data_IF_835128272774
#
_entry.id   IF_835128272774
#
_cell.length_a   1.000
_cell.length_b   1.000
_cell.length_c   1.000
_cell.angle_alpha   90.00
_cell.angle_beta   90.00
_cell.angle_gamma   90.00
#
_symmetry.space_group_name_H-M   'P 1'
#
loop_
_entity.id
_entity.type
_entity.pdbx_description
1 polymer ?
#
# COMPACT_ATOMS: atom_id res chain seq x y z
N UNK A 1 19.05 17.32 -4.26
CA UNK A 1 17.85 16.54 -4.80
C UNK A 1 16.93 16.09 -3.95
N UNK A 2 15.63 16.38 -3.94
CA UNK A 2 14.68 15.81 -3.62
C UNK A 2 14.15 14.47 -3.79
N UNK A 3 13.68 13.61 -2.97
CA UNK A 3 13.21 11.97 -3.18
C UNK A 3 12.37 12.00 -2.95
N UNK A 4 11.54 11.38 -4.06
CA UNK A 4 9.97 10.97 -4.04
C UNK A 4 9.65 9.78 -3.01
N UNK A 5 9.23 10.02 -1.93
CA UNK A 5 9.33 8.65 -0.55
C UNK A 5 7.94 8.22 -0.29
N UNK A 6 7.97 7.32 0.67
CA UNK A 6 6.38 7.07 1.47
C UNK A 6 6.98 5.62 1.95
N UNK A 7 6.64 5.16 2.92
CA UNK A 7 7.02 4.37 4.21
C UNK A 7 5.40 3.33 3.63
N UNK A 8 6.03 2.06 3.76
CA UNK A 8 5.40 0.80 3.35
C UNK A 8 5.47 -0.81 3.41
N UNK A 9 4.45 -1.31 3.53
CA UNK A 9 4.54 -2.92 3.92
C UNK A 9 4.82 -3.37 2.60
N UNK A 10 5.76 -4.02 2.22
CA UNK A 10 5.59 -5.44 0.87
C UNK A 10 4.79 -6.61 1.18
N UNK A 11 4.80 -6.88 -0.17
CA UNK A 11 3.95 -8.16 -0.30
C UNK A 11 4.69 -8.54 -0.81
N UNK A 12 5.16 -10.27 0.15
CA UNK A 12 6.13 -11.00 -0.02
C UNK A 12 6.21 -12.41 -0.30
N UNK A 13 4.72 -13.19 0.03
CA UNK A 13 4.72 -14.27 0.25
C UNK A 13 4.21 -14.33 -0.94
N UNK A 14 4.84 -15.83 -1.45
CA UNK A 14 4.33 -16.23 -2.52
C UNK A 14 3.29 -16.87 -3.26
N UNK A 15 2.45 -17.78 -2.36
CA UNK A 15 0.85 -17.95 -2.48
C UNK A 15 0.15 -16.90 -2.77
N UNK A 16 0.29 -16.31 -1.55
CA UNK A 16 -0.48 -14.77 -1.46
C UNK A 16 -0.16 -13.67 -3.17
N UNK A 17 0.69 -13.77 -3.42
CA UNK A 17 1.02 -12.82 -4.77
C UNK A 17 0.72 -13.82 -6.08
N UNK A 18 0.40 -15.38 -5.83
CA UNK A 18 -0.05 -15.83 -6.96
C UNK A 18 -1.83 -15.64 -6.90
N UNK A 19 -2.27 -15.35 -5.77
CA UNK A 19 -3.83 -15.07 -5.66
C UNK A 19 -3.52 -13.77 -6.03
N UNK A 20 -3.10 -12.96 -5.95
CA UNK A 20 -3.23 -11.93 -6.16
C UNK A 20 -3.36 -11.27 -7.76
N UNK A 21 -2.14 -11.75 -8.33
CA UNK A 21 -2.14 -11.97 -10.18
C UNK A 21 -3.34 -12.54 -10.80
N UNK A 22 -3.82 -13.82 -9.50
CA UNK A 22 -4.94 -14.44 -10.37
C UNK A 22 -6.40 -13.05 -10.43
N UNK A 23 -6.47 -12.67 -9.32
CA UNK A 23 -7.34 -11.69 -8.71
C UNK A 23 -7.69 -10.34 -10.20
N UNK A 24 -5.89 -9.76 -10.53
CA UNK A 24 -5.72 -9.18 -11.16
C UNK A 24 -6.00 -9.30 -13.04
N UNK A 25 -5.60 -10.79 -13.23
CA UNK A 25 -6.25 -11.65 -14.44
C UNK A 25 -7.52 -11.01 -14.80
N UNK A 26 -8.42 -11.38 -13.73
CA UNK A 26 -10.02 -11.45 -13.47
C UNK A 26 -10.48 -9.88 -13.93
N UNK A 27 -9.79 -9.10 -13.06
CA UNK A 27 -10.21 -7.65 -13.32
C UNK A 27 -10.16 -7.16 -14.83
N UNK A 28 -8.50 -7.37 -15.17
CA UNK A 28 -8.29 -6.78 -16.47
C UNK A 28 -8.64 -7.72 -17.35
N UNK A 29 -9.41 -8.51 -16.93
CA UNK A 29 -10.65 -9.33 -18.41
C UNK A 29 -12.06 -8.36 -18.48
N UNK A 30 -12.36 -7.63 -17.64
CA UNK A 30 -13.29 -6.82 -17.76
C UNK A 30 -12.71 -5.76 -18.72
N UNK A 31 -14.36 -4.75 -19.66
CA UNK A 31 -13.91 -4.09 -20.57
C UNK A 31 -12.97 -2.64 -20.64
N UNK A 32 -12.64 -2.39 -19.01
CA UNK A 32 -12.26 -1.25 -18.75
C UNK A 32 -10.34 -1.12 -19.53
N UNK A 33 -10.09 -0.27 -19.44
CA UNK A 33 -8.56 0.38 -19.86
C UNK A 33 -8.05 0.43 -18.60
N UNK A 34 -7.39 -0.46 -18.50
CA UNK A 34 -6.58 -1.06 -16.64
C UNK A 34 -5.01 -0.97 -17.08
N UNK A 35 -4.28 -0.46 -15.89
CA UNK A 35 -3.11 -0.47 -15.72
C UNK A 35 -2.49 -1.44 -14.57
N UNK A 36 -2.71 -2.67 -14.92
CA UNK A 36 -2.32 -3.63 -13.23
C UNK A 36 -0.80 -2.67 -12.87
N UNK A 37 -0.77 -3.26 -11.26
CA UNK A 37 0.62 -2.69 -10.66
C UNK A 37 1.73 -3.95 -10.89
N UNK A 38 2.79 -3.27 -11.27
CA UNK A 38 3.39 -4.48 -11.15
C UNK A 38 3.99 -5.45 -9.81
N UNK A 39 4.16 -6.98 -10.16
CA UNK A 39 4.32 -7.80 -8.92
C UNK A 39 5.38 -7.05 -8.06
N UNK A 40 6.13 -7.12 -8.49
CA UNK A 40 7.46 -6.02 -7.67
C UNK A 40 7.12 -5.25 -6.14
N UNK A 41 6.25 -4.16 -7.37
CA UNK A 41 5.57 -3.40 -6.66
C UNK A 41 4.35 -2.98 -5.30
N UNK A 42 3.66 -4.53 -5.65
CA UNK A 42 2.73 -4.59 -4.68
C UNK A 42 3.00 -4.27 -3.23
N UNK A 43 2.50 -3.66 -2.16
CA UNK A 43 2.65 -3.13 -0.93
C UNK A 43 0.92 -2.55 -0.39
N UNK A 44 1.29 -1.91 0.70
CA UNK A 44 0.35 -1.34 1.32
C UNK A 44 1.22 -0.39 1.64
N UNK A 45 0.62 1.05 1.64
CA UNK A 45 0.85 2.59 2.24
C UNK A 45 0.61 2.55 3.63
N UNK A 46 1.51 3.09 4.33
CA UNK A 46 1.63 3.66 5.59
C UNK A 46 1.24 5.02 5.44
N UNK A 47 2.14 5.54 4.69
CA UNK A 47 2.47 7.54 5.07
C UNK A 47 2.98 7.49 3.27
N UNK A 48 2.45 8.33 2.61
CA UNK A 48 3.45 8.99 1.50
C UNK A 48 3.74 10.35 2.07
N UNK A 49 4.93 10.51 1.78
CA UNK A 49 5.89 11.70 1.99
C UNK A 49 6.09 12.36 1.15
N UNK A 50 5.92 12.37 -0.63
CA UNK A 50 6.10 12.81 -1.63
C UNK A 50 7.97 13.30 -1.81
N UNK A 51 7.86 14.95 -1.92
CA UNK A 51 9.50 14.90 -2.57
C UNK A 51 10.07 15.46 -1.06
N UNK A 52 11.06 14.51 -0.68
CA UNK A 52 11.97 15.03 0.19
C UNK A 52 13.42 14.92 0.21
N UNK A 53 13.68 16.32 0.64
CA UNK A 53 15.21 16.54 0.54
C UNK A 53 16.39 15.53 1.64
N UNK A 54 17.03 14.93 0.86
CA UNK A 54 17.88 13.72 1.68
C UNK A 54 18.40 14.11 2.61
N UNK A 55 18.48 15.45 3.46
CA UNK A 55 19.15 16.12 4.62
C UNK A 55 17.54 15.24 5.79
N UNK A 56 16.72 15.36 5.03
CA UNK A 56 15.64 15.61 6.12
C UNK A 56 15.25 14.12 6.12
N UNK A 57 15.42 12.86 5.07
CA UNK A 57 15.55 11.38 5.50
C UNK A 57 16.01 10.79 6.55
N UNK A 58 17.24 11.14 6.94
CA UNK A 58 18.27 10.67 8.24
C UNK A 58 16.88 11.12 9.21
N UNK A 59 16.04 12.42 9.45
CA UNK A 59 15.62 12.45 10.51
C UNK A 59 13.96 11.67 10.62
N UNK A 60 13.59 11.02 9.01
CA UNK A 60 12.65 10.26 8.91
C UNK A 60 12.88 8.97 9.41
N UNK A 61 14.38 8.95 9.13
CA UNK A 61 14.82 7.17 9.07
C UNK A 61 14.26 6.95 11.10
N UNK A 62 15.14 8.14 11.41
CA UNK A 62 15.32 8.14 13.09
C UNK A 62 13.74 8.31 13.91
N UNK A 63 12.48 8.79 13.35
CA UNK A 63 11.22 8.95 13.30
C UNK A 63 10.56 7.15 13.34
N UNK A 64 11.53 7.02 12.37
CA UNK A 64 10.51 5.35 11.66
C UNK A 64 11.34 4.40 13.20
N UNK A 65 12.45 4.37 13.63
CA UNK A 65 13.08 3.27 14.31
C UNK A 65 12.10 4.40 16.06
N UNK A 66 12.31 5.30 16.04
CA UNK A 66 11.25 5.64 17.41
C UNK A 66 9.99 4.70 17.87
N UNK A 67 9.40 5.28 16.50
CA UNK A 67 7.95 4.55 16.43
C UNK A 67 7.62 3.60 16.13
N UNK A 68 8.56 2.43 15.77
CA UNK A 68 8.19 1.09 14.93
C UNK A 68 8.35 0.32 16.24
N UNK A 69 9.82 0.32 16.76
CA UNK A 69 10.54 -0.18 18.15
C UNK A 69 9.53 -0.59 18.93
N UNK A 70 7.99 0.25 19.05
CA UNK A 70 6.67 -0.01 19.94
C UNK A 70 6.04 -1.11 19.35
N UNK A 71 5.85 -1.62 18.48
CA UNK A 71 5.12 -2.68 17.48
C UNK A 71 5.67 -3.84 17.77
N UNK A 72 5.07 -4.64 17.57
CA UNK A 72 5.28 -6.07 17.57
C UNK A 72 5.01 -6.51 16.30
N UNK A 73 5.35 -6.91 15.35
CA UNK A 73 4.96 -8.26 14.28
C UNK A 73 3.21 -8.57 14.04
N UNK A 74 2.96 -8.54 13.15
CA UNK A 74 0.86 -8.92 13.32
C UNK A 74 0.69 -9.54 12.17
N UNK A 75 0.00 -9.73 12.03
CA UNK A 75 -0.53 -10.74 10.82
C UNK A 75 -2.14 -9.76 10.39
N UNK A 76 -2.11 -9.86 8.92
CA UNK A 76 -2.82 -9.33 7.88
C UNK A 76 -3.61 -10.47 7.48
N UNK A 77 -5.13 -10.32 7.39
CA UNK A 77 -5.98 -11.04 6.13
C UNK A 77 -6.27 -9.94 4.92
N UNK A 78 -5.74 -10.36 4.10
CA UNK A 78 -6.23 -9.90 2.80
C UNK A 78 -7.70 -10.15 2.53
N UNK A 79 -8.43 -9.45 1.95
CA UNK A 79 -10.17 -9.62 1.80
C UNK A 79 -10.78 -8.67 0.78
N UNK A 80 -11.21 -8.74 -0.13
CA UNK A 80 -12.65 -8.21 -1.04
C UNK A 80 -11.64 -7.07 -2.07
N UNK A 81 -12.34 -7.52 -2.69
CA UNK A 81 -12.27 -6.10 -3.85
C UNK A 81 -12.70 -4.75 -3.50
N UNK A 82 -12.37 -3.29 -3.87
CA UNK A 82 -13.03 -2.30 -3.80
C UNK A 82 -12.29 -0.95 -4.76
N UNK A 83 -12.62 0.08 -4.37
CA UNK A 83 -12.28 1.02 -5.41
C UNK A 83 -12.49 2.17 -4.59
N UNK A 84 -11.79 3.36 -5.29
CA UNK A 84 -11.65 4.98 -4.97
C UNK A 84 -11.95 5.56 -6.26
N UNK A 85 -12.57 6.63 -6.20
CA UNK A 85 -13.20 7.24 -5.24
C UNK A 85 -14.83 6.08 -4.79
N UNK A 86 -15.36 5.42 -5.56
CA UNK A 86 -15.96 4.52 -5.53
C UNK A 86 -16.15 3.64 -6.71
N UNK A 87 -17.27 2.46 -6.49
CA UNK A 87 -17.39 1.31 -7.38
C UNK A 87 -17.87 2.07 -8.74
N UNK A 88 -18.50 2.53 -8.73
CA UNK A 88 -19.33 3.47 -9.84
C UNK A 88 -18.65 4.38 -10.60
N UNK A 89 -17.36 4.72 -10.41
CA UNK A 89 -16.73 5.59 -10.83
C UNK A 89 -15.08 5.39 -10.25
N UNK A 90 -14.76 4.42 -10.68
CA UNK A 90 -13.14 3.70 -9.89
C UNK A 90 -11.87 4.34 -10.66
N UNK A 91 -10.60 4.52 -9.96
CA UNK A 91 -9.79 5.16 -10.41
C UNK A 91 -8.84 4.39 -10.17
N UNK A 92 -9.01 3.94 -8.85
CA UNK A 92 -7.44 3.32 -8.61
C UNK A 92 -8.68 1.71 -8.15
N UNK A 93 -8.38 0.37 -8.23
CA UNK A 93 -8.96 -0.66 -7.96
C UNK A 93 -8.05 -1.10 -6.97
N UNK A 94 -8.34 -1.57 -5.61
CA UNK A 94 -7.59 -2.07 -4.45
C UNK A 94 -8.46 -3.16 -3.46
N UNK A 95 -7.24 -4.43 -2.90
CA UNK A 95 -7.71 -5.46 -2.13
C UNK A 95 -7.31 -4.70 -0.44
N UNK A 96 -8.94 -5.13 -0.12
CA UNK A 96 -8.83 -4.61 0.98
C UNK A 96 -8.18 -5.64 2.07
N UNK A 97 -8.08 -5.14 3.89
CA UNK A 97 -7.57 -5.48 4.79
C UNK A 97 -8.99 -5.82 6.13
N UNK A 98 -9.21 -6.96 6.67
CA UNK A 98 -10.02 -7.68 7.43
C UNK A 98 -9.13 -7.65 8.82
N UNK A 99 -8.62 -8.70 9.03
CA UNK A 99 -7.78 -8.64 10.22
C UNK A 99 -6.55 -8.39 10.58
N UNK A 100 -6.23 -8.10 11.34
CA UNK A 100 -4.84 -6.83 11.60
C UNK A 100 -5.19 -5.10 11.22
N UNK A 101 -6.28 -5.16 10.48
CA UNK A 101 -6.26 -3.45 10.66
C UNK A 101 -6.17 -2.46 11.73
N UNK A 102 -6.53 -3.19 12.64
CA UNK A 102 -6.43 -2.40 13.59
C UNK A 102 -5.11 -1.80 14.06
N UNK A 103 -3.95 -2.96 13.85
CA UNK A 103 -2.73 -2.90 14.06
C UNK A 103 -1.97 -2.02 12.94
N UNK A 104 -2.60 -1.84 11.45
CA UNK A 104 -2.21 -1.73 10.54
C UNK A 104 -2.30 0.05 10.88
N UNK A 105 -3.54 0.34 11.52
CA UNK A 105 -4.04 2.06 11.48
C UNK A 105 -2.99 2.92 12.45
N UNK A 106 -3.07 1.70 13.84
CA UNK A 106 -1.89 2.50 14.96
C UNK A 106 -0.77 2.52 14.53
N UNK A 107 0.09 1.88 13.88
CA UNK A 107 1.48 2.16 13.15
C UNK A 107 1.40 2.98 12.01
N UNK A 108 0.13 3.18 11.47
CA UNK A 108 -0.01 4.43 10.31
C UNK A 108 -0.46 6.11 11.19
N UNK A 109 -1.23 5.54 12.58
CA UNK A 109 -1.35 7.12 12.99
C UNK A 109 -0.30 7.25 13.32
N UNK A 110 0.39 6.69 14.41
CA UNK A 110 1.74 7.22 15.06
C UNK A 110 2.40 7.23 14.38
N UNK A 111 3.02 6.69 13.05
CA UNK A 111 4.02 7.59 12.15
C UNK A 111 3.49 9.05 11.84
N UNK A 112 2.44 9.08 11.36
CA UNK A 112 1.53 10.04 10.71
C UNK A 112 2.00 11.72 12.14
N UNK A 113 1.55 10.72 13.23
CA UNK A 113 1.43 12.67 14.16
C UNK A 113 2.96 12.61 14.16
N UNK A 114 4.17 11.43 14.23
CA UNK A 114 5.42 11.83 14.79
C UNK A 114 5.68 12.29 13.50
N UNK A 115 5.41 12.13 12.17
CA UNK A 115 6.32 12.84 10.82
C UNK A 115 5.08 14.59 10.66
N UNK A 116 4.12 14.20 11.55
CA UNK A 116 3.40 15.90 11.23
C UNK A 116 4.75 17.32 11.60
N UNK A 117 5.02 16.66 12.89
CA UNK A 117 5.96 17.31 13.87
C UNK A 117 7.66 17.89 12.86
N UNK A 118 7.22 17.12 11.93
CA UNK A 118 8.38 17.61 11.16
C UNK A 118 8.11 18.66 9.75
N UNK A 119 6.78 18.47 9.83
CA UNK A 119 6.23 19.27 8.77
C UNK A 119 5.50 18.64 7.66
N UNK A 120 5.56 17.18 7.88
CA UNK A 120 4.36 16.21 6.64
C UNK A 120 2.72 16.63 6.98
N UNK A 121 2.28 16.81 6.32
CA UNK A 121 0.50 16.55 5.81
C UNK A 121 -0.11 15.49 6.59
N UNK A 122 -0.74 15.79 7.59
CA UNK A 122 -1.56 14.97 8.44
C UNK A 122 -2.71 14.27 7.57
N UNK A 123 -2.39 12.83 7.67
CA UNK A 123 -3.63 12.19 6.59
C UNK A 123 -5.52 12.30 7.42
N UNK A 124 -6.35 12.55 6.64
CA UNK A 124 -7.23 13.03 7.66
C UNK A 124 -7.96 11.17 7.62
N UNK A 125 -7.61 10.16 7.04
CA UNK A 125 -8.67 9.26 7.04
C UNK A 125 -7.33 8.10 6.64
N UNK A 126 -7.27 7.02 7.16
CA UNK A 126 -5.90 6.13 6.85
C UNK A 126 -7.12 4.82 6.66
N UNK A 127 -7.24 3.99 5.18
CA UNK A 127 -7.65 3.43 4.67
C UNK A 127 -7.13 2.20 4.25
N UNK A 128 -6.93 1.27 5.38
CA UNK A 128 -5.53 0.11 4.54
C UNK A 128 -5.93 -0.37 3.26
N UNK A 129 -5.30 -0.52 2.57
CA UNK A 129 -5.52 -1.08 1.13
C UNK A 129 -4.21 -1.63 0.31
N UNK A 130 -4.22 -2.15 -0.61
CA UNK A 130 -3.08 -3.02 -1.49
C UNK A 130 -3.79 -2.70 -2.78
N UNK A 131 -3.15 -1.37 -3.60
CA UNK A 131 -3.60 -1.36 -5.08
C UNK A 131 -3.06 -1.88 -5.77
N UNK A 132 -4.20 -2.61 -6.63
CA UNK A 132 -4.00 -3.74 -7.60
C UNK A 132 -4.46 -3.65 -8.98
N UNK A 133 -4.75 -1.74 -9.51
CA UNK A 133 -4.93 -1.53 -10.99
C UNK A 133 -5.13 -0.09 -11.15
N UNK A 134 -4.55 0.35 -11.74
CA UNK A 134 -5.19 1.83 -12.15
C UNK A 134 -6.31 2.12 -13.04
N UNK A 135 -7.45 2.79 -13.49
CA UNK A 135 -8.01 2.77 -14.80
C UNK A 135 -7.43 4.01 -15.60
N UNK A 136 -6.93 3.77 -16.45
CA UNK A 136 -6.47 4.68 -17.28
C UNK A 136 -7.18 4.84 -18.37
N UNK A 137 -8.63 4.88 -18.69
CA UNK A 137 -9.52 5.22 -19.74
C UNK A 137 -11.05 4.76 -19.11
N UNK A 138 -11.94 4.07 -20.28
CA UNK A 138 -13.51 3.80 -19.99
C UNK A 138 -13.17 2.82 -18.76
N UNK A 139 -14.13 2.72 -18.15
CA UNK A 139 -14.45 1.92 -17.07
C UNK A 139 -15.36 1.06 -17.59
N UNK A 140 -16.36 0.87 -18.44
CA UNK A 140 -16.74 -0.42 -19.07
C UNK A 140 -17.42 -1.17 -17.87
N UNK A 141 -17.57 -2.26 -17.88
CA UNK A 141 -18.12 -3.17 -16.64
C UNK A 141 -17.27 -3.74 -15.60
N UNK A 142 -16.58 -3.01 -15.70
CA UNK A 142 -15.21 -2.85 -14.08
C UNK A 142 -16.49 -2.92 -12.83
N UNK A 143 -17.14 -1.88 -12.67
CA UNK A 143 -17.95 -1.87 -11.59
C UNK A 143 -18.63 -3.00 -11.01
N UNK A 144 -19.06 -3.97 -12.51
CA UNK A 144 -19.85 -5.44 -11.90
C UNK A 144 -18.68 -6.37 -11.40
N UNK A 145 -17.50 -6.53 -12.61
CA UNK A 145 -16.34 -7.23 -12.18
C UNK A 145 -16.28 -7.19 -10.45
N UNK A 146 -15.80 -5.61 -9.77
CA UNK A 146 -15.25 -5.10 -8.53
C UNK A 146 -16.43 -5.71 -7.61
N UNK A 147 -17.62 -5.90 -8.08
CA UNK A 147 -18.95 -6.23 -7.10
C UNK A 147 -19.08 -7.50 -6.96
N UNK A 148 -18.84 -8.31 -8.10
CA UNK A 148 -18.36 -9.87 -7.59
C UNK A 148 -17.34 -10.66 -6.85
N UNK A 149 -16.15 -9.55 -6.90
CA UNK A 149 -15.55 -9.74 -6.27
C UNK A 149 -15.15 -9.23 -4.78
N UNK A 150 -16.17 -8.55 -4.72
CA UNK A 150 -16.37 -7.91 -2.72
C UNK A 150 -16.18 -8.41 -2.02
N UNK A 151 -16.20 -9.76 -1.77
CA UNK A 151 -16.04 -10.74 -0.58
C UNK A 151 -14.63 -11.81 -0.65
N UNK A 152 -14.07 -11.55 -1.86
CA UNK A 152 -13.18 -12.76 -1.81
C UNK A 152 -12.21 -13.08 -0.84
N UNK A 153 -11.58 -14.05 -0.72
CA UNK A 153 -10.78 -14.52 0.39
C UNK A 153 -9.14 -14.16 -0.30
N UNK A 154 -8.35 -13.78 0.24
CA UNK A 154 -6.81 -13.63 -0.80
C UNK A 154 -5.97 -14.50 0.32
N UNK A 155 -5.72 -14.03 1.38
CA UNK A 155 -4.99 -14.84 2.54
C UNK A 155 -4.35 -13.73 3.44
N UNK A 156 -3.44 -14.49 4.21
CA UNK A 156 -2.60 -13.81 5.37
C UNK A 156 -1.55 -13.60 4.97
N UNK A 157 -0.78 -12.08 5.68
CA UNK A 157 0.48 -11.70 5.59
C UNK A 157 0.87 -11.55 6.36
N UNK A 158 2.60 -12.15 7.03
CA UNK A 158 2.74 -11.86 7.85
C UNK A 158 3.95 -10.44 7.98
N UNK A 159 3.30 -9.16 8.70
CA UNK A 159 4.02 -8.26 9.13
C UNK A 159 4.95 -8.10 9.36
N UNK A 160 6.15 -8.01 9.13
CA UNK A 160 7.54 -8.36 10.07
C UNK A 160 8.45 -6.64 10.21
N UNK A 161 8.59 -6.47 9.05
CA UNK A 161 9.42 -5.38 8.47
C UNK A 161 8.45 -4.16 7.97
N UNK A 162 9.09 -2.77 8.07
CA UNK A 162 8.44 -1.49 7.27
C UNK A 162 9.20 -1.29 7.06
N UNK A 163 9.22 -0.96 5.48
CA UNK A 163 10.35 -0.02 4.66
C UNK A 163 9.99 1.67 4.01
N UNK A 164 11.06 2.18 4.30
CA UNK A 164 11.01 3.30 3.67
C UNK A 164 11.60 3.15 1.96
N UNK A 165 11.22 3.87 1.28
CA UNK A 165 11.08 3.49 -0.29
C UNK A 165 11.38 4.88 -0.63
N UNK A 166 12.04 4.95 -1.81
CA UNK A 166 12.03 5.23 -2.72
C UNK A 166 11.65 5.47 -4.05
N UNK A 167 10.38 6.48 -5.25
CA UNK A 167 10.05 6.44 -5.77
C UNK A 167 10.50 7.08 -7.47
N UNK A 168 11.00 6.44 -8.38
CA UNK A 168 11.39 6.78 -9.60
C UNK A 168 10.12 6.61 -10.74
N UNK A 169 9.45 7.60 -11.47
CA UNK A 169 8.64 7.56 -11.66
C UNK A 169 9.27 7.60 -13.16
N UNK A 170 8.54 6.20 -14.67
CA UNK A 170 9.10 6.12 -15.73
C UNK A 170 7.80 5.60 -16.62
N UNK A 171 8.19 6.07 -17.65
CA UNK A 171 6.94 6.32 -18.64
C UNK A 171 6.32 4.63 -18.71
N UNK A 172 6.98 3.81 -18.17
CA UNK A 172 6.44 2.27 -18.22
C UNK A 172 6.12 1.70 -16.07
N UNK A 173 6.07 3.23 -15.83
CA UNK A 173 5.34 3.23 -14.30
C UNK A 173 6.38 3.40 -13.59
N UNK A 174 6.41 3.43 -12.03
CA UNK A 174 7.03 3.36 -11.21
C UNK A 174 8.52 2.58 -10.97
N UNK A 175 9.33 2.89 -10.48
CA UNK A 175 10.68 2.09 -10.44
C UNK A 175 10.51 2.09 -8.17
N UNK A 176 10.41 1.62 -7.11
CA UNK A 176 10.54 1.54 -5.94
C UNK A 176 11.79 0.77 -5.58
N UNK A 177 12.39 1.55 -5.02
CA UNK A 177 13.97 0.99 -4.76
C UNK A 177 13.88 1.29 -2.75
N UNK A 178 14.36 -0.21 -1.88
CA UNK A 178 13.99 0.34 -0.43
C UNK A 178 15.67 0.80 -0.36
N UNK A 179 15.45 2.23 0.63
CA UNK A 179 16.56 2.90 0.95
C UNK A 179 16.17 2.82 2.76
N UNK A 180 15.56 2.26 3.42
CA UNK A 180 15.21 1.86 4.92
C UNK A 180 14.35 0.73 5.32
N UNK A 181 14.81 -0.36 6.49
CA UNK A 181 13.99 -1.11 6.50
C UNK A 181 14.18 -1.23 7.98
N UNK A 182 12.71 -1.29 8.81
CA UNK A 182 12.78 -1.26 10.32
C UNK A 182 11.99 -2.97 10.93
N UNK A 183 12.59 -3.64 11.36
CA UNK A 183 12.46 -4.58 11.54
C UNK A 183 11.18 -4.37 13.20
N UNK A 184 10.27 -5.28 12.86
CA UNK A 184 9.15 -4.71 14.07
C UNK A 184 9.99 -6.03 15.41
N UNK A 185 9.30 -6.00 16.36
CA UNK A 185 10.00 -6.53 17.55
C UNK A 185 9.13 -8.08 17.49
N UNK A 186 10.05 -9.24 18.26
CA UNK A 186 9.08 -10.24 18.25
C UNK A 186 7.63 -10.80 19.24
N UNK A 187 7.88 -9.48 19.56
CA UNK A 187 6.46 -9.87 20.94
C UNK A 187 5.45 -8.80 20.97
#
# INVERSE_FOLDING_TARGET
LPIRSFIAIDIEDPEVISKILSIQEEICSSSAKLKPVERENLHLTLKFLGEVEEGKLAHVKDTMDDILKKFSKFRMKLKGIGAFPTINRPNVVWIGVEEGRDSFVRVAIELDRALSRMGFQREREIEPHLTVARVKGPIGNLPEVIRRLSDIEIGYIDVREVKLKKSTLTPKGPIYEDMYIVELSSE
#
